data_IF_423095731109
#
_entry.id   IF_423095731109
#
_cell.length_a   1.000
_cell.length_b   1.000
_cell.length_c   1.000
_cell.angle_alpha   90.00
_cell.angle_beta   90.00
_cell.angle_gamma   90.00
#
_symmetry.space_group_name_H-M   'P 1'
#
loop_
_entity.id
_entity.type
_entity.pdbx_description
1 polymer ?
#
# COMPACT_ATOMS: atom_id res chain seq x y z
N UNK A 1 -18.91 5.34 3.95
CA UNK A 1 -17.62 4.23 4.46
C UNK A 1 -16.89 5.14 3.40
N UNK A 2 -15.66 4.82 3.44
CA UNK A 2 -14.64 5.55 2.66
C UNK A 2 -14.59 4.58 1.26
N UNK A 3 -15.05 5.36 0.24
CA UNK A 3 -15.13 4.73 -1.21
C UNK A 3 -13.48 4.86 -2.12
N UNK A 4 -12.88 5.69 -1.88
CA UNK A 4 -11.97 5.52 -2.74
C UNK A 4 -10.46 5.31 -1.93
N UNK A 5 -9.33 5.03 -2.29
CA UNK A 5 -7.82 4.71 -1.86
C UNK A 5 -7.01 5.67 -2.13
N UNK A 6 -5.99 5.47 -1.56
CA UNK A 6 -4.72 6.12 -1.70
C UNK A 6 -3.31 5.06 -2.30
N UNK A 7 -2.46 6.34 -2.93
CA UNK A 7 -1.00 5.61 -2.96
C UNK A 7 -0.14 6.61 -2.73
N UNK A 8 0.80 6.29 -1.16
CA UNK A 8 2.37 6.65 -1.04
C UNK A 8 3.11 6.08 -1.36
N UNK A 9 4.17 6.96 -2.41
CA UNK A 9 5.00 6.34 -3.38
C UNK A 9 6.56 7.47 -2.38
N UNK A 10 7.51 6.23 -1.88
CA UNK A 10 8.37 6.43 -0.99
C UNK A 10 9.61 6.15 -1.98
N UNK A 11 10.86 7.35 -1.55
CA UNK A 11 12.58 7.06 -2.10
C UNK A 11 12.88 5.81 -2.37
N UNK A 12 12.91 4.57 -1.13
CA UNK A 12 13.13 3.53 -0.65
C UNK A 12 12.36 2.22 -0.61
N UNK A 13 13.03 0.97 -0.30
CA UNK A 13 12.64 0.14 0.60
C UNK A 13 12.60 0.24 2.03
N UNK A 14 13.73 0.94 2.51
CA UNK A 14 13.66 1.68 3.93
C UNK A 14 12.72 2.28 4.53
N UNK A 15 12.01 3.37 3.65
CA UNK A 15 11.80 4.53 3.73
C UNK A 15 9.88 3.90 3.63
N UNK A 16 9.68 3.07 2.94
CA UNK A 16 8.59 2.39 2.53
C UNK A 16 7.84 1.38 3.89
N UNK A 17 9.36 1.03 4.60
CA UNK A 17 8.86 0.02 5.66
C UNK A 17 8.71 0.98 7.01
N UNK A 18 9.77 2.50 7.08
CA UNK A 18 9.28 2.99 8.06
C UNK A 18 8.09 3.35 8.00
N UNK A 19 7.58 4.01 7.27
CA UNK A 19 5.92 4.34 6.92
C UNK A 19 5.11 3.74 7.25
N UNK A 20 5.27 1.90 6.95
CA UNK A 20 4.91 1.35 7.46
C UNK A 20 4.72 0.73 8.80
N UNK A 21 5.31 0.62 9.68
CA UNK A 21 5.68 1.09 11.17
C UNK A 21 5.53 1.91 12.02
N UNK A 22 5.35 3.56 11.26
CA UNK A 22 5.18 4.58 12.08
C UNK A 22 3.37 4.53 11.86
N UNK A 23 2.84 3.73 10.88
CA UNK A 23 1.17 3.94 10.63
C UNK A 23 0.68 3.13 11.57
N UNK A 24 1.76 1.31 11.83
CA UNK A 24 1.21 0.72 13.03
C UNK A 24 1.18 1.32 14.14
N UNK A 25 2.21 1.91 14.76
CA UNK A 25 2.48 2.83 16.16
C UNK A 25 1.28 3.64 16.20
N UNK A 26 1.41 4.34 15.22
CA UNK A 26 0.23 5.84 15.29
C UNK A 26 -1.13 4.95 15.80
N UNK A 27 -1.48 4.12 14.71
CA UNK A 27 -2.94 3.26 14.65
C UNK A 27 -3.40 2.91 16.02
N UNK A 28 -1.96 1.83 16.52
CA UNK A 28 -1.88 1.37 17.82
C UNK A 28 -2.26 2.57 19.16
N UNK A 29 -1.44 3.50 19.21
CA UNK A 29 -1.91 4.80 20.22
C UNK A 29 -3.35 5.63 19.95
N UNK A 30 -3.38 5.81 18.83
CA UNK A 30 -5.32 6.26 18.42
C UNK A 30 -6.22 5.09 19.01
N UNK A 31 -6.12 3.76 18.93
CA UNK A 31 -6.94 2.37 19.52
C UNK A 31 -6.96 2.60 20.53
N UNK A 32 -5.86 2.76 21.84
CA UNK A 32 -5.30 2.80 22.84
C UNK A 32 -6.38 3.95 23.57
N UNK A 33 -6.41 5.07 22.75
CA UNK A 33 -6.51 6.62 22.92
C UNK A 33 -8.40 6.47 23.30
N UNK A 34 -8.78 5.85 22.16
CA UNK A 34 -10.00 5.25 21.88
C UNK A 34 -10.63 4.67 22.57
N UNK A 35 -9.87 3.79 23.53
CA UNK A 35 -10.65 2.48 24.24
C UNK A 35 -10.64 3.40 25.44
N UNK A 36 -9.49 4.21 26.13
CA UNK A 36 -9.66 4.73 27.26
C UNK A 36 -10.60 5.74 27.10
N UNK A 37 -11.31 6.51 26.41
CA UNK A 37 -11.90 7.12 26.06
C UNK A 37 -13.25 7.06 26.18
N UNK A 38 -13.46 5.57 25.76
CA UNK A 38 -14.85 5.28 25.08
C UNK A 38 -15.23 4.53 26.93
N UNK A 39 -14.22 4.03 27.69
CA UNK A 39 -15.08 3.86 29.47
C UNK A 39 -15.50 4.91 30.02
N UNK A 40 -15.45 6.47 29.85
CA UNK A 40 -15.41 7.84 30.18
C UNK A 40 -16.86 8.00 29.65
N UNK A 41 -16.99 7.95 28.25
CA UNK A 41 -18.29 8.33 27.04
C UNK A 41 -18.16 7.38 26.05
N UNK A 42 -19.59 7.48 25.74
CA UNK A 42 -20.16 6.67 24.81
C UNK A 42 -19.79 7.27 23.29
N UNK A 43 -18.54 7.04 22.58
CA UNK A 43 -18.30 8.05 21.57
C UNK A 43 -19.25 7.71 20.77
N UNK A 44 -19.82 8.81 19.89
CA UNK A 44 -20.84 8.94 18.53
C UNK A 44 -20.25 8.02 17.71
N UNK A 45 -18.13 8.07 17.09
CA UNK A 45 -18.27 7.10 16.27
C UNK A 45 -16.81 6.52 16.92
N UNK A 46 -16.99 5.03 16.77
CA UNK A 46 -16.27 4.43 16.93
C UNK A 46 -15.12 4.44 16.43
N UNK A 47 -13.64 4.66 16.68
CA UNK A 47 -12.31 4.72 16.30
C UNK A 47 -12.48 3.33 14.75
N UNK A 48 -12.23 3.51 14.12
CA UNK A 48 -12.31 2.80 12.66
C UNK A 48 -10.51 2.75 11.99
N UNK A 49 -9.40 2.36 12.63
CA UNK A 49 -8.33 2.06 11.89
C UNK A 49 -8.34 2.29 10.49
N UNK A 50 -7.32 2.53 9.78
CA UNK A 50 -6.88 2.32 8.45
C UNK A 50 -6.52 1.20 8.05
N UNK A 51 -6.89 0.74 7.00
CA UNK A 51 -6.01 -0.38 6.07
C UNK A 51 -5.36 -0.60 5.29
N UNK A 52 -4.19 -0.57 5.92
CA UNK A 52 -2.86 0.00 5.17
C UNK A 52 -1.92 -1.29 4.23
N UNK A 53 -1.80 -1.11 2.77
CA UNK A 53 -0.73 -2.73 2.00
C UNK A 53 0.48 -1.87 2.24
N UNK A 54 1.67 -2.43 1.97
CA UNK A 54 2.74 -1.94 1.77
C UNK A 54 3.69 -3.16 1.07
N UNK A 55 4.03 -2.52 -0.55
CA UNK A 55 4.28 -3.27 -1.89
C UNK A 55 5.61 -3.14 -2.08
N UNK A 56 6.65 -3.78 -1.99
CA UNK A 56 7.48 -3.72 -2.65
C UNK A 56 8.16 -5.18 -3.01
N UNK A 57 9.56 -5.20 -4.37
CA UNK A 57 9.75 -6.40 -4.84
C UNK A 57 10.68 -7.18 -3.73
N UNK A 58 10.53 -8.95 -3.33
CA UNK A 58 11.40 -9.18 -2.33
C UNK A 58 12.82 -9.10 -3.18
N UNK A 59 14.24 -8.83 -2.57
CA UNK A 59 15.52 -9.95 -2.46
C UNK A 59 15.37 -10.98 -3.32
N UNK A 60 15.86 -10.89 -4.73
CA UNK A 60 16.05 -11.65 -5.98
C UNK A 60 16.67 -13.12 -5.42
N UNK A 61 17.59 -13.29 -4.87
CA UNK A 61 18.49 -14.22 -4.47
C UNK A 61 18.45 -15.42 -4.98
N UNK A 62 19.09 -14.78 -6.47
CA UNK A 62 18.88 -16.02 -7.71
C UNK A 62 18.07 -16.37 -8.32
N UNK A 63 16.37 -15.64 -7.91
CA UNK A 63 15.45 -16.41 -8.31
C UNK A 63 14.93 -15.60 -9.92
N UNK A 64 14.76 -15.70 -10.86
CA UNK A 64 14.51 -15.13 -12.21
C UNK A 64 13.45 -14.19 -12.12
N UNK A 65 12.21 -15.47 -11.65
CA UNK A 65 10.99 -14.32 -11.66
C UNK A 65 10.87 -13.02 -10.77
N UNK A 66 11.70 -12.98 -10.18
CA UNK A 66 11.86 -12.04 -9.32
C UNK A 66 13.03 -10.73 -9.86
N UNK A 67 13.87 -11.12 -10.63
CA UNK A 67 14.90 -10.38 -10.98
C UNK A 67 14.27 -10.61 -12.80
N UNK A 68 13.30 -10.46 -13.56
CA UNK A 68 12.25 -10.04 -13.99
C UNK A 68 11.47 -8.83 -13.94
N UNK A 69 10.91 -9.57 -12.50
CA UNK A 69 10.17 -8.07 -12.24
C UNK A 69 11.32 -6.51 -11.46
N UNK A 70 11.98 -7.03 -11.18
CA UNK A 70 13.19 -5.69 -11.05
C UNK A 70 13.62 -5.24 -12.25
N UNK A 71 13.47 -5.93 -12.94
CA UNK A 71 14.20 -4.96 -14.44
C UNK A 71 13.69 -3.36 -15.06
N UNK A 72 12.38 -3.23 -14.47
CA UNK A 72 11.53 -2.76 -14.59
C UNK A 72 11.63 -1.46 -13.38
N UNK A 73 12.19 -1.98 -11.98
CA UNK A 73 12.00 -1.27 -10.81
C UNK A 73 13.33 -1.17 -10.34
N UNK A 74 13.91 -0.14 -11.01
CA UNK A 74 15.52 0.28 -10.73
C UNK A 74 15.66 0.49 -9.45
N UNK A 75 15.40 1.39 -8.16
CA UNK A 75 15.07 1.67 -6.86
C UNK A 75 15.11 0.80 -6.09
N UNK A 76 13.99 -0.18 -6.56
CA UNK A 76 13.95 -0.94 -5.55
C UNK A 76 15.11 -2.14 -5.86
N UNK A 77 15.25 -2.67 -6.99
CA UNK A 77 16.79 -3.44 -6.79
C UNK A 77 18.15 -3.32 -6.74
N UNK A 78 18.29 -1.61 -6.44
CA UNK A 78 19.14 -1.26 -5.98
C UNK A 78 19.37 -1.21 -4.14
N UNK A 79 18.18 -1.19 -4.06
CA UNK A 79 17.97 -1.66 -2.26
C UNK A 79 17.83 -3.01 -1.77
N UNK A 80 17.00 -3.27 -2.47
CA UNK A 80 17.60 -5.34 -2.31
C UNK A 80 18.90 -5.89 -1.85
N UNK A 81 19.92 -5.08 -3.19
CA UNK A 81 21.12 -5.50 -2.77
C UNK A 81 22.00 -4.88 -1.78
N UNK A 82 21.35 -4.16 -0.88
CA UNK A 82 21.90 -3.71 0.57
C UNK A 82 20.80 -4.19 1.39
N UNK A 83 21.45 -5.11 2.33
CA UNK A 83 20.70 -5.65 3.41
C UNK A 83 19.37 -6.50 3.27
N UNK A 84 19.85 -7.47 1.90
CA UNK A 84 18.86 -8.27 1.37
C UNK A 84 18.16 -9.21 2.28
N UNK A 85 18.66 -9.62 3.90
CA UNK A 85 18.02 -10.49 4.99
C UNK A 85 16.95 -9.31 6.31
N UNK A 86 17.58 -8.59 5.51
CA UNK A 86 16.72 -7.57 6.66
C UNK A 86 15.36 -6.97 5.83
N UNK A 87 15.18 -6.80 4.18
CA UNK A 87 14.26 -6.75 3.87
C UNK A 87 12.78 -7.68 3.32
N UNK A 88 13.86 -9.33 3.43
CA UNK A 88 13.39 -10.20 3.35
C UNK A 88 12.40 -10.17 5.08
N UNK A 89 12.96 -10.22 5.94
CA UNK A 89 12.59 -10.16 7.30
C UNK A 89 11.08 -9.06 7.14
N UNK A 90 11.53 -7.68 6.79
CA UNK A 90 10.57 -6.94 6.76
C UNK A 90 9.19 -6.81 5.99
N UNK A 91 9.62 -7.77 4.79
CA UNK A 91 8.27 -7.87 3.81
C UNK A 91 7.30 -9.10 4.39
N UNK A 92 8.37 -10.25 5.23
CA UNK A 92 7.58 -11.51 5.80
C UNK A 92 6.69 -10.92 6.50
N UNK A 93 7.26 -9.93 7.23
CA UNK A 93 6.23 -8.97 8.94
C UNK A 93 5.30 -8.45 8.61
N UNK A 94 5.37 -7.61 6.99
CA UNK A 94 4.75 -7.20 6.57
C UNK A 94 3.15 -7.80 5.53
N UNK A 95 3.63 -9.33 5.20
CA UNK A 95 2.54 -10.24 4.62
C UNK A 95 1.74 -10.95 5.80
N UNK A 96 2.75 -11.17 6.50
CA UNK A 96 1.96 -11.47 7.82
C UNK A 96 1.07 -10.83 8.54
N UNK A 97 0.94 -9.53 8.64
CA UNK A 97 -0.20 -8.62 9.04
C UNK A 97 -0.90 -8.19 8.07
N UNK A 98 -0.86 -8.78 6.77
CA UNK A 98 -1.87 -8.15 5.48
C UNK A 98 -2.71 -9.87 5.72
N UNK A 99 -1.91 -10.91 5.80
CA UNK A 99 -2.74 -12.01 6.00
C UNK A 99 -3.96 -12.40 7.00
N UNK A 100 -2.90 -11.39 8.62
CA UNK A 100 -3.91 -11.28 9.57
C UNK A 100 -4.68 -10.52 9.35
N UNK A 101 -5.19 -9.53 8.45
CA UNK A 101 -6.01 -8.26 8.57
C UNK A 101 -7.19 -8.81 7.31
N UNK A 102 -6.79 -9.46 6.70
CA UNK A 102 -7.47 -9.61 5.83
C UNK A 102 -8.14 -11.14 5.60
N UNK A 103 -7.38 -12.15 6.17
CA UNK A 103 -7.90 -13.43 6.39
C UNK A 103 -7.20 -14.20 4.83
N UNK A 104 -6.20 -13.68 4.50
CA UNK A 104 -5.18 -14.56 3.66
C UNK A 104 -4.21 -15.25 4.17
N UNK A 105 -3.43 -16.01 3.21
CA UNK A 105 -2.05 -17.05 3.81
C UNK A 105 -1.11 -16.67 3.09
N UNK A 106 -0.55 -15.42 2.29
CA UNK A 106 0.44 -15.37 1.48
C UNK A 106 1.33 -15.33 1.76
N UNK A 107 2.52 -15.87 1.11
CA UNK A 107 3.82 -16.01 1.62
C UNK A 107 4.98 -16.24 0.64
N UNK A 108 6.37 -15.28 1.22
CA UNK A 108 7.29 -14.12 0.79
C UNK A 108 7.53 -15.24 -0.87
N UNK A 109 7.83 -16.41 -0.68
CA UNK A 109 8.02 -17.67 -1.67
C UNK A 109 6.73 -17.64 -2.82
N UNK A 110 5.58 -16.80 -2.47
CA UNK A 110 4.59 -16.66 -3.55
C UNK A 110 4.19 -15.48 -3.89
N UNK A 111 4.96 -14.26 -3.92
CA UNK A 111 5.06 -12.88 -3.86
C UNK A 111 3.84 -12.52 -4.61
N UNK A 112 4.04 -13.01 -6.10
CA UNK A 112 3.34 -12.70 -7.03
C UNK A 112 1.76 -13.11 -6.32
N UNK A 113 1.15 -14.22 -5.46
CA UNK A 113 0.00 -14.12 -5.22
C UNK A 113 -0.30 -12.79 -4.50
N UNK A 114 0.54 -12.55 -3.55
CA UNK A 114 0.41 -11.55 -2.27
C UNK A 114 0.00 -10.19 -3.07
N UNK A 115 0.74 -9.91 -4.45
CA UNK A 115 1.04 -8.58 -5.06
C UNK A 115 -0.35 -8.49 -5.94
N UNK A 116 -0.49 -9.86 -6.55
CA UNK A 116 -1.77 -9.92 -6.99
C UNK A 116 -3.36 -9.59 -6.21
N UNK A 117 -3.42 -10.29 -5.32
CA UNK A 117 -4.52 -9.85 -4.30
C UNK A 117 -4.24 -8.63 -4.01
N UNK A 118 -3.07 -7.91 -3.38
CA UNK A 118 -3.09 -6.05 -3.04
C UNK A 118 -3.96 -5.59 -4.41
N UNK A 119 -3.51 -5.70 -5.41
CA UNK A 119 -3.92 -5.36 -7.05
C UNK A 119 -5.18 -5.45 -7.43
N UNK A 120 -6.10 -6.43 -6.87
CA UNK A 120 -7.50 -6.92 -6.97
C UNK A 120 -8.16 -6.20 -5.86
N UNK A 121 -7.78 -5.94 -4.86
CA UNK A 121 -8.72 -5.50 -3.67
C UNK A 121 -8.64 -3.63 -4.02
N UNK A 122 -7.59 -3.14 -4.58
CA UNK A 122 -7.34 -2.11 -4.91
C UNK A 122 -8.27 -1.38 -6.34
N UNK A 123 -8.49 -2.34 -6.90
CA UNK A 123 -9.13 -2.32 -8.19
C UNK A 123 -10.87 -2.88 -7.51
N UNK A 124 -10.88 -3.57 -7.06
CA UNK A 124 -12.50 -4.39 -6.86
C UNK A 124 -12.74 -3.52 -5.68
N UNK A 125 -12.16 -2.43 -5.27
CA UNK A 125 -13.07 -1.51 -4.23
C UNK A 125 -14.20 -0.84 -4.50
N UNK A 126 -14.65 -1.01 -5.71
CA UNK A 126 -15.51 -0.50 -6.51
C UNK A 126 -17.18 -1.43 -6.38
N UNK A 127 -16.99 -2.24 -5.88
CA UNK A 127 -17.96 -3.09 -5.20
C UNK A 127 -18.55 -2.48 -3.91
N UNK A 128 -19.64 -1.98 -4.05
CA UNK A 128 -20.50 -1.17 -3.15
C UNK A 128 -20.72 -2.29 -2.00
N UNK A 129 -20.99 -3.44 -2.24
CA UNK A 129 -20.87 -4.13 -0.76
C UNK A 129 -19.95 -5.03 -0.51
N UNK A 130 -18.59 -4.79 -0.98
CA UNK A 130 -17.48 -5.01 -0.22
C UNK A 130 -17.46 -4.48 1.08
N UNK A 131 -16.99 -5.27 2.35
CA UNK A 131 -17.16 -4.66 3.76
C UNK A 131 -16.19 -3.97 4.22
N UNK A 132 -16.10 -3.01 4.92
CA UNK A 132 -15.05 -1.74 5.28
C UNK A 132 -13.56 -2.50 4.77
N UNK A 133 -13.73 -3.65 6.05
CA UNK A 133 -12.70 -4.74 6.22
C UNK A 133 -11.77 -5.15 5.51
N UNK A 134 -12.37 -5.39 4.17
CA UNK A 134 -11.63 -5.68 3.07
C UNK A 134 -11.17 -4.92 2.16
N UNK A 135 -11.36 -3.20 1.99
CA UNK A 135 -10.83 -2.44 1.41
C UNK A 135 -9.71 -1.88 1.86
N UNK A 136 -8.99 -1.58 1.03
CA UNK A 136 -7.16 -0.97 1.34
C UNK A 136 -7.84 0.54 1.39
N UNK A 137 -7.05 1.48 2.37
CA UNK A 137 -7.15 2.72 2.22
C UNK A 137 -6.33 3.53 1.89
N UNK A 138 -4.87 2.79 1.88
CA UNK A 138 -3.45 3.35 1.71
C UNK A 138 -2.39 2.21 1.44
N UNK A 139 -1.85 2.40 0.07
CA UNK A 139 -1.18 1.41 -0.39
C UNK A 139 0.41 1.69 -0.57
N UNK A 140 0.97 1.75 0.22
CA UNK A 140 2.96 2.17 0.16
C UNK A 140 3.38 1.43 -0.19
N UNK A 141 4.56 2.02 -1.71
CA UNK A 141 4.81 1.58 -2.38
C UNK A 141 6.47 2.49 -2.60
N UNK A 142 7.09 1.50 -3.66
CA UNK A 142 8.69 2.37 -4.08
C UNK A 142 8.82 2.54 -5.31
N UNK A 143 8.28 1.23 -6.57
CA UNK A 143 8.28 1.76 -8.20
C UNK A 143 7.23 0.92 -8.39
N UNK A 144 6.91 -0.46 -7.40
CA UNK A 144 5.70 -1.17 -7.97
C UNK A 144 4.60 0.15 -8.16
N UNK A 145 3.31 -0.53 -8.72
CA UNK A 145 2.00 -0.12 -8.98
C UNK A 145 2.14 1.41 -9.44
N UNK A 146 3.44 2.28 -9.46
CA UNK A 146 3.30 3.13 -9.79
C UNK A 146 3.33 3.30 -11.82
N UNK A 147 3.85 2.22 -12.42
CA UNK A 147 3.72 1.84 -13.44
C UNK A 147 2.85 1.05 -13.98
N UNK A 148 1.68 0.85 -14.92
CA UNK A 148 0.98 -0.46 -15.36
C UNK A 148 -0.17 -0.70 -14.97
N UNK A 149 -0.52 -0.05 -13.39
CA UNK A 149 -1.64 -0.18 -12.66
C UNK A 149 -2.70 0.94 -12.89
N UNK A 150 -3.96 0.71 -12.92
CA UNK A 150 -4.78 1.53 -13.35
C UNK A 150 -6.38 1.29 -12.28
N UNK A 151 -6.61 2.20 -11.43
CA UNK A 151 -7.61 2.18 -10.85
C UNK A 151 -8.60 3.61 -10.66
N UNK A 152 -9.48 3.20 -10.95
CA UNK A 152 -10.72 4.42 -10.81
C UNK A 152 -11.05 4.95 -9.72
N UNK A 153 -10.74 4.07 -8.32
CA UNK A 153 -10.77 4.31 -7.31
C UNK A 153 -9.82 4.48 -6.42
N UNK A 154 -8.38 4.96 -6.96
CA UNK A 154 -7.28 5.44 -6.34
C UNK A 154 -7.73 7.21 -6.79
N UNK A 155 -7.37 7.66 -5.61
CA UNK A 155 -7.90 9.52 -5.53
C UNK A 155 -7.01 9.72 -5.37
N UNK A 156 -5.78 9.41 -4.39
CA UNK A 156 -4.80 10.68 -4.10
C UNK A 156 -3.49 9.62 -4.38
N UNK A 157 -2.42 10.67 -4.48
CA UNK A 157 -1.29 10.13 -4.25
C UNK A 157 -0.59 10.94 -3.67
N UNK A 158 0.33 10.64 -2.51
CA UNK A 158 1.09 11.16 -1.83
C UNK A 158 3.08 10.83 -2.58
N UNK A 159 3.42 11.95 -2.38
CA UNK A 159 4.62 11.04 -3.51
C UNK A 159 5.80 11.84 -2.61
N UNK A 160 6.30 10.99 -1.44
CA UNK A 160 7.68 11.34 -0.49
C UNK A 160 8.98 10.89 -2.08
N UNK A 161 9.79 11.47 -2.75
CA UNK A 161 10.14 10.73 -3.67
C UNK A 161 10.39 12.14 -4.98
N UNK A 162 11.76 11.78 -5.56
CA UNK A 162 11.76 12.63 -6.90
C UNK A 162 11.79 11.93 -7.71
N UNK A 163 10.28 11.97 -8.52
CA UNK A 163 10.20 11.71 -9.67
C UNK A 163 10.78 12.12 -10.57
N UNK A 164 11.29 11.46 -11.32
CA UNK A 164 12.26 11.98 -12.64
C UNK A 164 10.77 12.18 -13.57
N UNK A 165 10.71 12.90 -14.76
CA UNK A 165 10.14 12.84 -16.17
C UNK A 165 9.21 12.13 -16.19
N UNK A 166 9.65 10.94 -16.08
CA UNK A 166 8.63 9.74 -17.03
C UNK A 166 7.72 9.05 -16.01
N UNK A 167 8.35 9.32 -15.01
CA UNK A 167 7.53 8.46 -13.49
C UNK A 167 6.76 9.61 -13.25
N UNK A 168 6.49 10.59 -13.41
CA UNK A 168 5.72 11.59 -12.83
C UNK A 168 4.61 11.81 -13.93
N UNK A 169 4.79 12.00 -15.05
CA UNK A 169 3.74 11.58 -15.96
C UNK A 169 2.78 10.88 -15.65
N UNK A 170 3.33 9.15 -15.50
CA UNK A 170 2.26 8.31 -15.48
C UNK A 170 1.78 8.06 -14.08
N UNK A 171 2.07 8.58 -13.05
CA UNK A 171 2.01 8.53 -11.54
C UNK A 171 0.41 9.25 -11.28
N UNK A 172 0.54 10.89 -12.61
CA UNK A 172 -0.11 11.23 -12.72
C UNK A 172 -1.04 11.12 -13.09
N UNK A 173 -1.45 10.34 -14.10
CA UNK A 173 -2.13 9.79 -15.23
C UNK A 173 -2.75 9.03 -14.33
N UNK A 174 -2.69 8.32 -13.40
CA UNK A 174 -3.12 7.39 -12.41
C UNK A 174 -4.43 7.95 -11.85
N UNK A 175 -4.13 8.68 -11.27
CA UNK A 175 -5.31 9.71 -10.27
C UNK A 175 -6.25 10.81 -10.89
N UNK A 176 -5.89 11.00 -11.91
CA UNK A 176 -7.15 11.38 -13.20
C UNK A 176 -8.23 10.95 -13.59
N UNK A 177 -8.60 9.74 -13.42
CA UNK A 177 -9.61 9.22 -14.22
C UNK A 177 -10.88 9.35 -13.04
N UNK A 178 -11.66 10.17 -14.10
CA UNK A 178 -12.87 10.45 -13.60
C UNK A 178 -13.93 9.43 -13.17
N UNK A 179 -14.83 8.75 -12.19
CA UNK A 179 -15.52 8.29 -12.28
C UNK A 179 -17.19 8.38 -12.29
N UNK A 180 -16.92 9.16 -11.93
CA UNK A 180 -18.97 10.20 -11.88
C UNK A 180 -18.42 11.50 -11.03
N UNK A 181 -19.33 12.04 -10.60
CA UNK A 181 -19.14 13.06 -10.16
C UNK A 181 -19.15 13.29 -8.66
N UNK A 182 -18.66 11.97 -8.21
CA UNK A 182 -18.40 12.00 -7.28
C UNK A 182 -16.86 12.36 -6.63
N UNK A 183 -15.79 11.85 -8.34
CA UNK A 183 -15.30 12.01 -7.83
C UNK A 183 -14.41 12.66 -9.10
N UNK A 184 -14.76 13.78 -9.25
CA UNK A 184 -14.19 14.92 -10.85
C UNK A 184 -12.84 14.89 -11.07
N UNK A 185 -11.61 14.78 -10.03
CA UNK A 185 -10.57 14.81 -10.19
C UNK A 185 -9.44 13.86 -9.44
N UNK A 186 -8.57 13.80 -9.44
CA UNK A 186 -7.79 13.03 -8.10
C UNK A 186 -6.43 13.87 -7.87
N UNK A 187 -5.97 13.59 -6.89
CA UNK A 187 -5.49 14.32 -5.79
C UNK A 187 -4.18 14.17 -6.02
N UNK A 188 -2.59 15.20 -6.36
CA UNK A 188 -1.45 14.66 -5.68
C UNK A 188 -1.02 15.54 -4.52
N UNK A 189 -0.26 15.45 -3.73
CA UNK A 189 0.00 15.79 -2.66
C UNK A 189 1.93 15.62 -2.80
#
# INVERSE_FOLDING_TARGET
GRKFNAVLATASINEAIEYFELFASVQQQAAQQAAQQAEQHTPEQPYSPLNIACVFSPPAEGDKDVQQIQEDLPQEKQDNQQDPEGKKAALTRIIADYNTRFGTNHRISEFDLYYQNVQKRIKDQQWPELPREQKIDITIVVDMLLTGFDSKYLNTLYVDKNLKHHGLIQAFSRTNRVLNGTKPYGNIL
#
